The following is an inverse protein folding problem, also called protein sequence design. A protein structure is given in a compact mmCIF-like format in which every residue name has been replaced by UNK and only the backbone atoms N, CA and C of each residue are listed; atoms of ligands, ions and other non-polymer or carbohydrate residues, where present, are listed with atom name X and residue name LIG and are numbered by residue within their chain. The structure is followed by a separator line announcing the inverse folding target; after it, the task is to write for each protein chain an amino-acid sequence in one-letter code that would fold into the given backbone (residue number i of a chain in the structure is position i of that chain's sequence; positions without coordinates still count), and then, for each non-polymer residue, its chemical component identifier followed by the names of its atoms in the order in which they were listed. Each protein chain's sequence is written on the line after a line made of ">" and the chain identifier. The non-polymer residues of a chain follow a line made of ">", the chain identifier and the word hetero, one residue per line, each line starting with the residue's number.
data_IF_949770225751
#
_entry.id   IF_949770225751
#
_cell.length_a   1.000
_cell.length_b   1.000
_cell.length_c   1.000
_cell.angle_alpha   90.00
_cell.angle_beta   90.00
_cell.angle_gamma   90.00
#
_symmetry.space_group_name_H-M   'P 1'
#
loop_
_entity.id
_entity.type
_entity.pdbx_description
1 polymer ?
#
# COMPACT_ATOMS: atom_id res chain seq x y z
N UNK A 1 23.74 -1.13 -2.98
CA UNK A 1 22.63 -2.00 -2.53
C UNK A 1 22.69 -3.33 -3.15
N UNK A 2 23.03 -4.13 -2.33
CA UNK A 2 22.71 -5.94 -2.63
C UNK A 2 22.05 -6.20 -3.36
N UNK A 3 21.37 -7.37 -4.09
CA UNK A 3 19.66 -7.87 -4.06
C UNK A 3 18.99 -8.01 -3.21
N UNK A 4 19.72 -8.89 -2.17
CA UNK A 4 18.72 -8.77 -0.79
C UNK A 4 18.30 -7.97 0.21
N UNK A 5 19.03 -7.31 0.24
CA UNK A 5 18.72 -5.67 0.87
C UNK A 5 17.58 -5.53 0.25
N UNK A 6 17.94 -5.01 -1.31
CA UNK A 6 16.70 -4.79 -2.13
C UNK A 6 15.23 -5.50 -1.81
N UNK A 7 15.21 -6.99 -2.00
CA UNK A 7 14.45 -7.44 -1.73
C UNK A 7 13.54 -7.14 -0.56
N UNK A 8 14.17 -7.17 0.35
CA UNK A 8 14.00 -7.08 1.66
C UNK A 8 13.12 -5.59 1.77
N UNK A 9 14.09 -4.68 1.23
CA UNK A 9 13.49 -3.31 1.43
C UNK A 9 11.78 -2.98 0.23
N UNK A 10 11.72 -3.80 -0.76
CA UNK A 10 10.77 -3.95 -1.69
C UNK A 10 9.49 -4.89 -0.47
N UNK A 11 9.57 -5.99 -0.04
CA UNK A 11 8.54 -6.74 1.26
C UNK A 11 7.74 -5.64 2.16
N UNK A 12 9.05 -5.15 2.97
CA UNK A 12 8.41 -4.12 4.02
C UNK A 12 7.54 -2.95 2.92
N UNK A 13 8.24 -2.79 2.04
CA UNK A 13 7.33 -1.65 1.58
C UNK A 13 5.63 -1.97 1.30
N UNK A 14 6.04 -3.24 0.65
CA UNK A 14 4.30 -3.78 0.39
C UNK A 14 3.57 -3.96 1.39
N UNK A 15 4.35 -4.18 2.54
CA UNK A 15 3.48 -5.05 4.37
C UNK A 15 3.27 -3.14 4.74
N UNK A 16 3.76 -2.18 4.45
CA UNK A 16 3.57 -0.95 4.77
C UNK A 16 2.26 -0.66 4.01
N UNK A 17 2.35 -0.36 2.64
CA UNK A 17 1.12 -0.18 1.66
C UNK A 17 -0.33 -1.04 2.14
N UNK A 18 0.51 -2.08 2.62
CA UNK A 18 -1.12 -2.95 2.94
C UNK A 18 -1.76 -2.37 4.36
N UNK A 19 -0.80 -2.41 5.06
CA UNK A 19 -1.16 -2.22 6.66
C UNK A 19 -1.48 -0.40 6.06
N UNK A 20 -1.38 0.63 5.32
CA UNK A 20 -1.69 2.02 4.91
C UNK A 20 -3.35 1.59 4.71
N UNK A 21 -3.04 1.10 3.57
CA UNK A 21 -4.47 1.26 3.10
C UNK A 21 -5.54 0.33 3.79
N UNK A 22 -5.37 -0.62 4.60
CA UNK A 22 -6.46 -1.08 5.86
C UNK A 22 -6.95 -0.04 6.89
N UNK A 23 -5.82 0.87 6.94
CA UNK A 23 -5.87 2.01 8.37
C UNK A 23 -6.79 3.30 7.49
N UNK A 24 -6.61 3.62 6.58
CA UNK A 24 -7.52 4.31 5.99
C UNK A 24 -9.02 3.84 5.43
N UNK A 25 -8.78 2.75 5.31
CA UNK A 25 -10.67 1.82 5.10
C UNK A 25 -10.50 1.40 6.48
N UNK A 26 -10.41 1.16 7.08
CA UNK A 26 -10.57 1.32 8.97
C UNK A 26 -10.92 3.06 9.14
N UNK A 27 -10.51 3.96 8.92
CA UNK A 27 -10.98 5.12 9.26
C UNK A 27 -11.89 5.61 8.41
N UNK A 28 -12.07 4.86 6.91
CA UNK A 28 -13.50 5.58 6.79
C UNK A 28 -14.61 4.71 6.97
N UNK A 29 -14.68 4.01 7.87
CA UNK A 29 -15.57 3.56 8.68
C UNK A 29 -16.37 3.71 10.31
N UNK A 30 -14.70 4.22 10.53
CA UNK A 30 -15.42 4.99 12.03
C UNK A 30 -15.62 6.19 12.11
N UNK A 31 -15.47 7.47 10.93
CA UNK A 31 -15.91 8.81 10.86
C UNK A 31 -17.24 9.01 10.27
N UNK A 32 -17.78 9.34 11.08
CA UNK A 32 -19.61 9.80 10.61
C UNK A 32 -19.54 10.79 9.69
N UNK A 33 -18.78 12.21 9.48
CA UNK A 33 -18.91 12.68 8.22
C UNK A 33 -17.92 12.46 6.81
N UNK A 34 -19.45 12.87 6.16
CA UNK A 34 -19.38 12.19 4.61
C UNK A 34 -17.98 12.99 3.74
N UNK A 35 -17.31 13.33 4.28
CA UNK A 35 -16.24 14.37 3.33
C UNK A 35 -15.19 13.97 3.49
N UNK A 36 -14.86 13.28 4.80
CA UNK A 36 -13.82 12.65 5.51
C UNK A 36 -13.92 11.34 5.06
N UNK A 37 -15.42 10.39 5.31
CA UNK A 37 -15.44 9.22 4.23
C UNK A 37 -15.01 8.75 3.41
N UNK A 38 -14.86 9.91 2.53
CA UNK A 38 -14.97 10.44 1.27
C UNK A 38 -13.33 10.02 0.89
N UNK A 39 -12.61 11.05 1.57
CA UNK A 39 -11.26 11.38 1.74
C UNK A 39 -10.39 10.13 1.85
N UNK A 40 -10.73 9.07 3.18
CA UNK A 40 -9.97 8.44 3.97
C UNK A 40 -10.43 6.86 2.81
N UNK A 41 -11.18 7.19 1.77
CA UNK A 41 -11.42 5.75 0.19
C UNK A 41 -10.75 6.43 -0.64
N UNK A 42 -10.54 7.75 -0.85
CA UNK A 42 -9.50 7.92 -1.66
C UNK A 42 -8.12 7.73 -1.31
N UNK A 43 -7.40 7.60 -0.06
CA UNK A 43 -6.54 7.44 0.32
C UNK A 43 -6.25 5.58 0.35
N UNK A 44 -7.44 5.17 0.91
CA UNK A 44 -7.18 3.94 0.72
C UNK A 44 -7.33 3.18 -1.14
N UNK A 45 -7.75 4.15 -1.59
CA UNK A 45 -7.57 3.60 -3.10
C UNK A 45 -6.12 3.96 -3.89
N UNK A 46 -5.23 5.21 -3.50
CA UNK A 46 -4.22 5.58 -3.39
C UNK A 46 -3.12 4.18 -3.72
N UNK A 47 -3.54 4.13 -2.32
CA UNK A 47 -2.34 2.67 -1.75
C UNK A 47 -2.75 1.36 -2.30
N UNK A 48 -3.93 1.30 -2.66
CA UNK A 48 -4.33 0.02 -3.77
C UNK A 48 -3.23 0.22 -5.01
N UNK A 49 -3.25 1.52 -5.16
CA UNK A 49 -2.38 1.77 -6.53
C UNK A 49 -1.07 1.12 -6.07
N UNK A 50 -0.59 2.02 -5.08
CA UNK A 50 1.26 1.52 -4.67
C UNK A 50 1.61 0.35 -4.57
N UNK A 51 0.22 -0.67 -4.10
CA UNK A 51 0.65 -1.99 -3.55
C UNK A 51 0.92 -2.72 -5.05
N UNK A 52 -0.30 -2.59 -6.35
CA UNK A 52 -0.19 -2.92 -7.46
C UNK A 52 0.83 -2.69 -8.11
N UNK A 53 1.61 -1.59 -8.35
CA UNK A 53 3.22 -1.14 -8.82
C UNK A 53 4.21 -1.90 -7.87
N UNK A 54 4.39 -1.77 -6.71
CA UNK A 54 5.43 -2.60 -5.58
C UNK A 54 5.21 -3.72 -5.93
N UNK A 55 4.51 -4.59 -6.04
CA UNK A 55 4.07 -6.43 -6.44
C UNK A 55 4.54 -6.84 -7.63
N UNK A 56 4.21 -5.79 -8.91
CA UNK A 56 4.86 -5.77 -10.26
C UNK A 56 6.30 -5.33 -10.01
N UNK A 57 6.85 -4.42 -9.22
CA UNK A 57 7.96 -4.57 -9.61
C UNK A 57 9.01 -5.64 -8.75
N UNK A 58 8.53 -5.77 -7.57
CA UNK A 58 8.59 -7.14 -7.05
C UNK A 58 8.79 -8.35 -7.69
N UNK A 59 7.76 -8.60 -8.33
CA UNK A 59 7.93 -10.11 -9.12
C UNK A 59 8.66 -9.69 -10.23
N UNK A 60 9.12 -8.78 -11.19
CA UNK A 60 9.73 -8.55 -12.16
C UNK A 60 11.45 -8.76 -11.80
N UNK A 61 11.64 -8.14 -10.42
CA UNK A 61 13.04 -8.50 -9.73
C UNK A 61 13.22 -9.93 -9.13
N UNK A 62 12.16 -10.65 -9.23
CA UNK A 62 12.11 -12.08 -9.07
C UNK A 62 12.61 -12.99 -10.17
N UNK A 63 12.26 -12.47 -10.78
CA UNK A 63 12.09 -13.14 -12.07
C UNK A 63 13.93 -12.92 -13.35
N UNK A 64 14.47 -12.20 -12.51
CA UNK A 64 15.64 -11.59 -12.73
C UNK A 64 16.70 -12.08 -12.12
#
# INVERSE_FOLDING_TARGET
>A
MDKKTLFKAFKIAIDREYEARKFYSDLAEQVDDEKLKKLFRTFAAEESGHLEKLESLYSALKEK
#
